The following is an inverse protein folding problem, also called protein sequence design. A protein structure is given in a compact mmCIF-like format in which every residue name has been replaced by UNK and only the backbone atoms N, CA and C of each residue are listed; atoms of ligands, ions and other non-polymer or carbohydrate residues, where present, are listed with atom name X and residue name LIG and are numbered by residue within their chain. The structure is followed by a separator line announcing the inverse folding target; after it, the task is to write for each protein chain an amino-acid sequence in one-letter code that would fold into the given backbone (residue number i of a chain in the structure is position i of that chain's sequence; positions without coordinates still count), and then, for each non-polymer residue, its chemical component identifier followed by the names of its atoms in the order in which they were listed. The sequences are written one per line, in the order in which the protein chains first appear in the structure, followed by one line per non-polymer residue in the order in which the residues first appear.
data_IF_497390364840
#
_entry.id   IF_497390364840
#
_cell.length_a   1.000
_cell.length_b   1.000
_cell.length_c   1.000
_cell.angle_alpha   90.00
_cell.angle_beta   90.00
_cell.angle_gamma   90.00
#
_symmetry.space_group_name_H-M   'P 1'
#
loop_
_entity.id
_entity.type
_entity.pdbx_description
1 polymer ?
#
# COMPACT_ATOMS: atom_id res chain seq x y z
N UNK A 1 13.56 -39.14 -7.14
CA UNK A 1 14.29 -38.90 -5.78
C UNK A 1 15.29 -37.46 -6.64
N UNK A 2 15.73 -36.56 -5.91
CA UNK A 2 16.44 -35.47 -5.94
C UNK A 2 15.37 -34.09 -6.59
N UNK A 3 15.00 -33.11 -6.20
CA UNK A 3 15.70 -32.20 -5.20
C UNK A 3 15.11 -31.61 -4.80
N UNK A 4 14.67 -31.30 -3.54
CA UNK A 4 14.35 -30.21 -2.65
C UNK A 4 13.91 -29.05 -3.34
N UNK A 5 12.77 -28.37 -3.83
CA UNK A 5 12.38 -26.99 -3.98
C UNK A 5 12.79 -26.21 -2.85
N UNK A 6 13.83 -25.31 -2.39
CA UNK A 6 14.23 -25.15 -1.24
C UNK A 6 13.09 -24.32 -1.17
N UNK A 7 12.18 -24.46 0.28
CA UNK A 7 11.06 -23.51 0.56
C UNK A 7 12.19 -22.21 1.78
N UNK A 8 12.37 -21.44 0.96
CA UNK A 8 13.06 -20.41 1.39
C UNK A 8 11.36 -19.58 1.03
N UNK A 9 11.16 -18.98 2.16
CA UNK A 9 9.70 -17.79 2.04
C UNK A 9 10.14 -16.91 0.93
N UNK A 10 9.19 -16.97 -0.56
CA UNK A 10 9.13 -16.34 -1.48
C UNK A 10 9.24 -14.83 -0.90
N UNK A 11 9.49 -14.00 -0.68
CA UNK A 11 9.15 -12.31 -0.38
C UNK A 11 8.17 -11.94 -0.82
N UNK A 12 7.17 -12.14 0.11
CA UNK A 12 5.85 -12.02 0.07
C UNK A 12 5.23 -10.71 0.30
N UNK A 13 4.63 -10.03 -0.84
CA UNK A 13 4.75 -8.87 -0.92
C UNK A 13 3.24 -8.20 0.49
N UNK A 14 3.02 -7.12 0.85
CA UNK A 14 2.08 -6.89 1.88
C UNK A 14 1.10 -5.85 1.05
N UNK A 15 -0.39 -6.22 1.50
CA UNK A 15 -1.15 -5.52 1.34
C UNK A 15 -1.55 -4.89 2.66
N UNK A 16 -1.00 -3.66 3.43
CA UNK A 16 -1.70 -2.88 4.44
C UNK A 16 -2.73 -2.16 4.83
N UNK A 17 -4.28 -2.79 5.30
CA UNK A 17 -4.92 -1.73 5.12
C UNK A 17 -5.33 -0.76 6.25
N UNK A 18 -4.98 0.64 6.42
CA UNK A 18 -5.18 1.66 6.82
C UNK A 18 -6.34 2.71 6.61
N UNK A 19 -7.08 2.87 7.87
CA UNK A 19 -7.90 3.93 8.26
C UNK A 19 -7.32 5.26 8.05
N UNK A 20 -8.05 6.35 7.56
CA UNK A 20 -7.95 7.91 7.35
C UNK A 20 -8.72 8.62 8.66
N UNK A 21 -7.67 9.54 9.67
CA UNK A 21 -8.60 10.09 10.05
C UNK A 21 -9.95 10.73 9.83
N UNK A 22 -11.27 11.50 10.02
CA UNK A 22 -12.03 12.15 9.69
C UNK A 22 -11.88 13.49 10.32
N UNK A 23 -10.51 13.92 10.69
CA UNK A 23 -10.61 15.52 10.98
C UNK A 23 -9.05 15.37 11.61
N UNK A 24 -9.27 15.09 13.16
CA UNK A 24 -7.68 15.06 14.03
C UNK A 24 -6.98 14.17 13.43
N UNK A 25 -5.73 14.72 12.86
CA UNK A 25 -4.48 14.11 12.15
C UNK A 25 -3.97 13.12 13.45
N UNK A 26 -4.12 13.77 14.88
CA UNK A 26 -3.35 12.82 16.30
C UNK A 26 -4.34 11.44 16.35
N UNK A 27 -5.60 11.39 15.58
CA UNK A 27 -6.01 10.13 15.62
C UNK A 27 -5.48 8.85 14.87
N UNK A 28 -4.66 8.82 13.98
CA UNK A 28 -3.76 8.48 13.02
C UNK A 28 -2.54 7.58 14.31
N UNK A 29 -2.90 6.09 13.88
CA UNK A 29 -1.74 5.17 14.65
C UNK A 29 -0.99 5.45 14.29
N UNK A 30 0.10 5.13 15.20
CA UNK A 30 1.69 5.12 15.22
C UNK A 30 2.15 3.84 13.70
N UNK A 31 1.51 2.80 13.75
CA UNK A 31 1.82 1.70 12.89
C UNK A 31 0.69 1.70 11.80
N UNK A 32 0.21 2.86 11.44
CA UNK A 32 -0.52 3.35 10.44
C UNK A 32 0.72 4.86 9.60
N UNK A 33 1.59 4.94 10.24
CA UNK A 33 2.46 6.45 9.63
C UNK A 33 3.91 5.28 9.62
N UNK A 34 4.42 4.01 10.04
CA UNK A 34 4.84 3.76 9.72
C UNK A 34 4.83 3.22 8.54
N UNK A 35 3.63 2.32 8.47
CA UNK A 35 3.00 1.80 6.96
C UNK A 35 3.17 2.93 5.52
N UNK A 36 2.93 3.89 5.76
CA UNK A 36 2.21 4.66 4.90
C UNK A 36 3.57 5.45 4.02
N UNK A 37 4.65 5.76 5.43
CA UNK A 37 6.21 5.86 4.97
C UNK A 37 7.06 4.92 4.43
N UNK A 38 6.94 3.14 4.88
CA UNK A 38 7.48 2.21 3.79
C UNK A 38 6.81 1.68 2.99
N UNK A 39 5.78 2.12 2.02
CA UNK A 39 4.72 1.49 1.30
C UNK A 39 5.56 1.78 -0.18
N UNK A 40 5.74 1.12 -1.04
CA UNK A 40 6.27 1.32 -2.57
C UNK A 40 4.95 2.03 -3.00
N UNK A 41 3.65 1.79 -2.71
CA UNK A 41 2.55 2.36 -3.17
C UNK A 41 1.57 2.41 -2.16
N UNK A 42 0.64 3.76 -2.17
CA UNK A 42 -0.25 3.48 -1.67
C UNK A 42 -1.64 3.69 -2.58
N UNK A 43 -2.35 2.94 -2.31
CA UNK A 43 -3.95 2.73 -2.98
C UNK A 43 -4.65 3.75 -2.35
N UNK A 44 -5.51 4.45 -3.05
CA UNK A 44 -6.44 5.26 -2.41
C UNK A 44 -7.80 5.84 -3.39
N UNK A 45 -8.98 5.96 -2.95
CA UNK A 45 -9.93 6.08 -3.68
C UNK A 45 -9.71 7.71 -4.29
N UNK A 46 -9.43 8.48 -3.96
CA UNK A 46 -9.38 10.05 -4.13
C UNK A 46 -7.93 10.08 -3.59
N UNK A 47 -6.82 10.78 -4.47
CA UNK A 47 -5.17 10.58 -4.52
C UNK A 47 -5.27 12.09 -4.13
N UNK A 48 -6.28 13.20 -4.31
CA UNK A 48 -6.18 14.57 -3.73
C UNK A 48 -6.17 14.60 -2.36
N UNK A 49 -7.37 14.19 -2.16
CA UNK A 49 -7.48 13.88 -0.45
C UNK A 49 -6.72 13.62 0.08
N UNK A 50 -6.32 12.23 -0.07
CA UNK A 50 -4.77 11.82 0.48
C UNK A 50 -3.26 12.30 0.66
N UNK A 51 -3.43 12.67 -0.73
CA UNK A 51 -1.98 13.55 -1.02
C UNK A 51 -2.17 15.04 0.36
N UNK A 52 -3.31 15.27 0.44
CA UNK A 52 -3.06 16.44 0.89
C UNK A 52 -2.75 15.66 2.42
N UNK A 53 -3.55 15.07 2.98
CA UNK A 53 -3.27 14.05 4.45
C UNK A 53 -1.90 14.28 4.39
N UNK A 54 -1.28 13.26 3.21
CA UNK A 54 0.26 12.60 3.70
C UNK A 54 1.35 14.19 3.85
N UNK A 55 1.22 15.10 3.17
CA UNK A 55 1.69 16.50 2.62
C UNK A 55 1.43 16.70 4.48
N UNK A 56 0.46 16.99 5.25
CA UNK A 56 0.30 17.30 6.59
C UNK A 56 1.09 16.36 7.73
N UNK A 57 1.06 15.05 7.14
CA UNK A 57 1.94 14.20 7.94
C UNK A 57 3.45 14.18 7.45
N UNK A 58 3.63 15.15 6.71
CA UNK A 58 5.31 14.67 6.02
C UNK A 58 5.78 13.36 5.67
N UNK A 59 4.58 12.84 5.25
CA UNK A 59 5.25 11.54 4.60
C UNK A 59 5.09 12.06 2.88
N UNK A 60 6.17 11.19 2.31
CA UNK A 60 6.39 11.15 0.50
C UNK A 60 6.35 9.37 0.47
N UNK A 61 5.01 9.57 -0.72
CA UNK A 61 4.87 8.03 -1.05
C UNK A 61 4.32 8.05 -2.48
N UNK A 62 4.26 7.19 -3.46
CA UNK A 62 3.83 6.97 -4.27
C UNK A 62 2.21 6.80 -4.01
N UNK A 63 1.51 7.83 -4.78
CA UNK A 63 -0.12 7.48 -4.58
C UNK A 63 -0.64 7.04 -6.46
N UNK A 64 -1.60 6.22 -6.00
CA UNK A 64 -2.42 5.35 -7.26
C UNK A 64 -3.80 5.51 -6.89
N UNK A 65 -4.57 5.87 -7.40
CA UNK A 65 -6.43 6.09 -7.25
C UNK A 65 -6.60 4.35 -7.84
N UNK A 66 -7.10 3.90 -6.81
CA UNK A 66 -7.82 2.70 -7.34
C UNK A 66 -9.68 2.68 -6.92
N UNK A 67 -10.34 2.62 -7.83
CA UNK A 67 -12.08 3.02 -7.62
C UNK A 67 -12.21 2.38 -8.77
N UNK A 68 -14.36 1.70 -8.13
CA UNK A 68 -14.74 0.91 -9.57
C UNK A 68 -14.50 0.73 -11.11
N UNK A 69 -14.02 1.91 -11.73
CA UNK A 69 -14.04 2.07 -12.50
C UNK A 69 -13.14 1.81 -13.40
N UNK A 70 -11.93 1.48 -12.73
CA UNK A 70 -10.79 1.32 -13.11
C UNK A 70 -9.66 -0.07 -12.53
N UNK A 71 -10.33 -0.79 -11.64
CA UNK A 71 -10.43 -2.62 -11.12
C UNK A 71 -10.01 -2.81 -11.97
N UNK A 72 -10.66 -3.50 -12.93
CA UNK A 72 -10.25 -4.57 -13.31
C UNK A 72 -8.81 -4.66 -14.01
N UNK A 73 -8.70 -3.36 -14.68
CA UNK A 73 -7.27 -3.01 -15.28
C UNK A 73 -6.00 -2.78 -14.62
N UNK A 74 -6.19 -2.50 -13.07
CA UNK A 74 -5.48 -2.39 -12.35
C UNK A 74 -4.63 -3.15 -11.06
N UNK A 75 -6.23 -4.25 -11.06
CA UNK A 75 -5.71 -5.66 -10.29
C UNK A 75 -4.58 -6.50 -10.67
N UNK A 76 -4.39 -7.18 -11.59
CA UNK A 76 -3.53 -7.69 -12.50
C UNK A 76 -2.15 -7.21 -11.95
N UNK A 77 -2.04 -6.41 -12.36
CA UNK A 77 -0.85 -5.21 -11.85
C UNK A 77 -0.59 -5.24 -10.61
N UNK A 78 -1.34 -4.75 -9.90
CA UNK A 78 -1.10 -4.44 -8.50
C UNK A 78 -0.60 -6.23 -7.89
N UNK A 79 -1.41 -7.47 -8.19
CA UNK A 79 -1.20 -8.79 -7.98
C UNK A 79 0.31 -9.01 -8.34
N UNK A 80 0.78 -8.64 -9.73
CA UNK A 80 1.96 -9.20 -10.29
C UNK A 80 3.41 -8.19 -8.91
N UNK A 81 3.12 -7.29 -8.84
CA UNK A 81 3.12 -5.99 -7.88
C UNK A 81 3.71 -6.37 -6.33
N UNK A 82 2.84 -7.23 -5.41
CA UNK A 82 2.66 -7.78 -4.17
C UNK A 82 3.53 -9.61 -5.05
N UNK A 83 3.56 -10.14 -5.85
CA UNK A 83 4.24 -11.16 -5.89
C UNK A 83 5.52 -11.28 -5.94
N UNK A 84 6.07 -9.88 -6.52
CA UNK A 84 7.30 -9.76 -6.74
C UNK A 84 7.82 -9.10 -4.80
N UNK A 85 7.02 -8.59 -4.04
CA UNK A 85 7.63 -8.60 -3.20
C UNK A 85 7.02 -7.09 -2.21
N UNK A 86 6.25 -6.74 -3.28
CA UNK A 86 6.27 -4.78 -2.97
C UNK A 86 5.29 -5.02 -1.63
N UNK A 87 5.33 -3.82 -1.06
CA UNK A 87 4.66 -3.01 -0.22
C UNK A 87 3.03 -1.90 -0.01
N UNK A 88 2.27 -2.32 0.18
CA UNK A 88 1.33 -1.48 -0.18
C UNK A 88 0.17 -1.45 0.37
N UNK A 89 -0.23 0.06 0.92
CA UNK A 89 -1.05 0.82 1.76
C UNK A 89 -2.02 0.84 1.07
#
# INVERSE_FOLDING_TARGET
MNSKESDQPKASGLLSVVSTPLGNLGDITARSLELLRTADLVLCEDTRTTGMLLKHLGIQAVLKSYHAYNEHVILDKILEQLQSGAQMV
#
